data_IF_709523346578
#
_entry.id   IF_709523346578
#
_cell.length_a   1.000
_cell.length_b   1.000
_cell.length_c   1.000
_cell.angle_alpha   90.00
_cell.angle_beta   90.00
_cell.angle_gamma   90.00
#
_symmetry.space_group_name_H-M   'P 1'
#
loop_
_entity.id
_entity.type
_entity.pdbx_description
1 polymer ?
#
# COMPACT_ATOMS: atom_id res chain seq x y z
N UNK A 1 44.58 -1.21 22.38
CA UNK A 1 44.60 -2.50 22.66
C UNK A 1 43.00 -3.35 22.36
N UNK A 2 42.52 -3.80 21.50
CA UNK A 2 41.40 -4.82 21.84
C UNK A 2 40.32 -4.35 23.31
N UNK A 3 38.74 -4.53 22.70
CA UNK A 3 38.05 -5.64 21.92
C UNK A 3 36.82 -5.61 22.23
N UNK A 4 35.74 -5.72 21.26
CA UNK A 4 34.03 -6.06 21.46
C UNK A 4 33.39 -6.27 22.52
N UNK A 5 32.25 -6.46 22.72
CA UNK A 5 31.12 -6.31 21.97
C UNK A 5 29.83 -7.45 22.21
N UNK A 6 28.47 -6.40 22.14
CA UNK A 6 27.21 -7.31 21.82
C UNK A 6 26.26 -6.29 21.52
N UNK A 7 25.79 -5.90 20.43
CA UNK A 7 24.76 -6.46 19.57
C UNK A 7 23.73 -7.15 19.59
N UNK A 8 22.37 -6.13 19.53
CA UNK A 8 20.90 -6.61 19.22
C UNK A 8 20.51 -5.95 17.81
N UNK A 9 19.90 -7.09 17.80
CA UNK A 9 19.46 -6.68 15.65
C UNK A 9 18.09 -6.46 15.33
N UNK A 10 17.76 -5.83 15.05
CA UNK A 10 16.35 -5.01 15.00
C UNK A 10 16.13 -5.02 13.55
N UNK A 11 15.72 -6.03 12.60
CA UNK A 11 15.49 -6.00 11.37
C UNK A 11 14.23 -5.08 11.01
N UNK A 12 14.64 -3.74 10.46
CA UNK A 12 13.29 -3.36 9.90
C UNK A 12 13.46 -3.96 8.58
N UNK A 13 11.88 -4.17 8.37
CA UNK A 13 11.44 -4.60 6.60
C UNK A 13 11.43 -3.18 6.45
N UNK A 14 12.03 -2.96 5.06
CA UNK A 14 11.61 -2.06 4.18
C UNK A 14 10.61 -2.64 3.05
N UNK A 15 9.36 -1.55 3.04
CA UNK A 15 8.70 -1.18 1.76
C UNK A 15 9.94 -0.63 0.81
N UNK A 16 9.76 -1.41 -0.34
CA UNK A 16 10.78 -1.35 -1.34
C UNK A 16 10.50 0.05 -2.17
N UNK A 17 10.95 1.27 -1.33
CA UNK A 17 11.57 2.66 -1.24
C UNK A 17 13.39 2.58 -1.84
N UNK A 18 13.06 2.43 -3.33
CA UNK A 18 14.24 2.73 -3.83
C UNK A 18 15.13 3.78 -3.41
N UNK A 19 15.82 3.48 -2.20
CA UNK A 19 17.04 4.47 -1.61
C UNK A 19 17.92 4.47 -2.87
N UNK A 20 17.65 6.18 -3.66
CA UNK A 20 18.24 6.61 -4.55
C UNK A 20 19.29 7.56 -3.26
N UNK A 21 20.41 7.52 -3.32
CA UNK A 21 21.30 8.56 -2.24
C UNK A 21 20.92 9.92 -3.00
N UNK A 22 20.86 10.78 -1.33
CA UNK A 22 20.42 11.91 -1.62
C UNK A 22 21.41 12.92 -2.26
N UNK A 23 22.85 12.56 -2.34
CA UNK A 23 24.08 12.95 -2.43
C UNK A 23 24.37 12.65 -4.00
N UNK A 24 23.23 11.81 -4.79
CA UNK A 24 23.56 11.20 -6.36
C UNK A 24 25.02 10.42 -6.23
N UNK A 25 24.87 9.67 -7.68
CA UNK A 25 25.69 8.81 -8.04
C UNK A 25 26.88 9.48 -7.96
N UNK A 26 28.34 8.90 -7.23
CA UNK A 26 29.69 9.56 -6.81
C UNK A 26 30.36 9.57 -8.53
N UNK A 27 31.33 10.57 -8.63
CA UNK A 27 31.34 10.95 -9.71
C UNK A 27 31.95 10.22 -10.57
N UNK A 28 32.37 9.75 -11.60
CA UNK A 28 33.36 8.73 -12.49
C UNK A 28 34.29 9.55 -13.18
N UNK A 29 35.40 9.58 -12.41
CA UNK A 29 36.63 10.23 -13.05
C UNK A 29 36.81 10.32 -14.91
N UNK A 30 35.97 9.13 -15.18
CA UNK A 30 36.25 9.15 -16.68
C UNK A 30 34.90 9.53 -17.50
N UNK A 31 34.40 10.45 -16.96
CA UNK A 31 33.14 10.79 -17.43
C UNK A 31 33.34 12.63 -17.77
N UNK A 32 32.95 13.53 -18.25
CA UNK A 32 33.10 14.69 -18.68
C UNK A 32 31.73 14.93 -18.31
N UNK A 33 31.56 15.24 -16.86
CA UNK A 33 29.78 15.42 -16.14
C UNK A 33 29.31 16.50 -17.22
N UNK A 34 28.32 15.76 -18.47
CA UNK A 34 27.26 16.61 -18.70
C UNK A 34 26.11 15.94 -18.21
N UNK A 35 25.39 17.60 -17.81
CA UNK A 35 24.32 17.50 -16.80
C UNK A 35 23.54 16.65 -15.81
N UNK A 36 23.52 17.51 -14.92
CA UNK A 36 22.74 16.75 -13.58
C UNK A 36 21.27 17.04 -14.12
N UNK A 37 20.72 16.16 -14.34
CA UNK A 37 19.63 15.77 -14.71
C UNK A 37 18.49 15.72 -13.19
N UNK A 38 18.20 16.88 -12.53
CA UNK A 38 17.24 16.73 -11.07
C UNK A 38 16.16 15.46 -11.80
N UNK A 39 15.51 14.92 -10.61
CA UNK A 39 15.02 13.21 -10.41
C UNK A 39 13.50 14.17 -10.67
N UNK A 40 13.01 14.28 -12.29
CA UNK A 40 11.73 14.60 -12.97
C UNK A 40 10.74 13.76 -11.90
N UNK A 41 9.77 13.91 -10.73
CA UNK A 41 8.97 12.35 -10.32
C UNK A 41 7.30 13.18 -11.05
N UNK A 42 6.83 12.43 -11.84
CA UNK A 42 5.71 12.93 -12.07
C UNK A 42 4.56 11.49 -11.91
N UNK A 43 3.66 12.19 -10.66
CA UNK A 43 2.52 11.69 -10.36
C UNK A 43 1.62 10.82 -11.46
N UNK A 44 1.63 9.64 -11.78
CA UNK A 44 0.09 9.30 -12.93
C UNK A 44 -0.42 8.44 -12.07
N UNK A 45 -1.93 8.41 -12.56
CA UNK A 45 -3.00 7.48 -11.99
C UNK A 45 -2.58 6.18 -11.78
N UNK A 46 -3.01 5.31 -11.07
CA UNK A 46 -2.51 3.98 -10.63
C UNK A 46 -2.79 3.30 -12.21
N UNK A 47 -3.90 3.41 -12.86
CA UNK A 47 -4.15 3.12 -14.04
C UNK A 47 -3.25 3.03 -14.85
N UNK A 48 -2.59 4.21 -15.31
CA UNK A 48 -1.35 3.81 -16.27
C UNK A 48 0.08 3.16 -15.24
N UNK A 49 0.31 2.88 -14.19
CA UNK A 49 1.34 1.83 -13.24
C UNK A 49 0.78 0.64 -13.70
N UNK A 50 -0.07 0.38 -13.80
CA UNK A 50 -0.85 -1.05 -13.95
C UNK A 50 -0.57 -1.84 -15.42
N UNK A 51 -0.96 -0.26 -16.37
CA UNK A 51 -0.84 -1.01 -17.88
C UNK A 51 0.66 -1.12 -18.22
N UNK A 52 1.47 -0.13 -17.82
CA UNK A 52 2.86 -0.34 -17.72
C UNK A 52 3.54 -1.78 -17.32
N UNK A 53 2.73 -2.34 -15.93
CA UNK A 53 3.55 -3.09 -16.00
C UNK A 53 3.12 -4.31 -16.91
N UNK A 54 1.55 -4.41 -16.96
CA UNK A 54 0.96 -6.08 -17.42
C UNK A 54 1.84 -5.69 -19.00
N UNK A 55 1.92 -4.65 -19.88
CA UNK A 55 2.46 -4.57 -21.07
C UNK A 55 3.99 -4.97 -21.28
N UNK A 56 4.63 -4.82 -19.90
CA UNK A 56 6.12 -5.41 -20.09
C UNK A 56 6.31 -7.06 -19.69
N UNK A 57 5.46 -7.18 -19.31
CA UNK A 57 5.18 -8.81 -18.83
C UNK A 57 4.29 -9.45 -19.77
N UNK A 58 3.27 -8.94 -20.25
CA UNK A 58 2.10 -9.60 -20.91
C UNK A 58 1.48 -10.73 -20.59
N UNK A 59 1.24 -10.81 -19.20
CA UNK A 59 0.68 -12.30 -18.31
C UNK A 59 -0.98 -11.26 -17.71
N UNK A 60 -1.61 -12.03 -17.45
CA UNK A 60 -2.77 -11.68 -16.01
C UNK A 60 -2.01 -11.43 -14.92
N UNK A 61 -2.80 -10.78 -14.48
CA UNK A 61 -2.25 -9.63 -13.04
C UNK A 61 -3.13 -9.58 -11.97
N UNK A 62 -2.77 -10.73 -10.60
CA UNK A 62 -2.91 -10.42 -10.08
C UNK A 62 -2.97 -9.08 -8.44
N UNK A 63 -3.64 -8.26 -8.27
CA UNK A 63 -2.99 -7.33 -7.01
C UNK A 63 -3.34 -8.26 -5.91
N UNK A 64 -2.19 -8.70 -5.32
CA UNK A 64 -2.06 -9.26 -4.36
C UNK A 64 -2.39 -8.75 -2.95
N UNK A 65 -2.13 -7.36 -2.70
CA UNK A 65 -2.73 -6.22 -1.69
C UNK A 65 -2.62 -4.70 -2.01
N UNK A 66 -3.65 -4.46 -1.56
CA UNK A 66 -3.85 -3.41 -1.51
C UNK A 66 -4.70 -2.52 -0.35
N UNK A 67 -4.49 -1.37 0.49
CA UNK A 67 -4.80 -0.89 1.94
C UNK A 67 -4.01 0.54 2.40
N UNK A 68 -5.53 0.84 3.25
CA UNK A 68 -4.93 2.37 3.64
C UNK A 68 -4.65 2.35 4.99
N UNK A 69 -4.29 2.95 5.41
CA UNK A 69 -3.69 3.15 7.11
C UNK A 69 -4.04 4.29 7.45
N UNK A 70 -5.63 4.60 8.47
CA UNK A 70 -6.29 5.58 8.69
C UNK A 70 -5.07 6.16 9.96
N UNK A 71 -5.10 7.52 9.73
CA UNK A 71 -3.96 8.53 10.53
C UNK A 71 -4.21 8.09 11.77
N UNK A 72 -4.06 7.97 12.96
CA UNK A 72 -4.09 7.24 14.44
C UNK A 72 -5.52 6.85 14.77
N UNK A 73 -6.08 6.19 13.69
CA UNK A 73 -6.73 4.93 14.16
C UNK A 73 -6.72 4.45 15.18
N UNK A 74 -5.94 4.05 16.01
CA UNK A 74 -5.79 3.19 17.10
C UNK A 74 -5.62 4.04 18.24
N UNK A 75 -5.16 5.43 18.51
CA UNK A 75 -5.17 6.25 19.45
C UNK A 75 -7.17 7.16 19.63
N UNK A 76 -7.81 6.35 18.54
CA UNK A 76 -9.36 6.64 18.70
C UNK A 76 -10.17 6.21 20.05
N UNK A 77 -10.51 7.11 20.73
CA UNK A 77 -11.32 6.76 22.12
C UNK A 77 -12.35 5.94 21.63
N UNK A 78 -13.54 6.24 20.81
CA UNK A 78 -14.70 6.12 20.73
C UNK A 78 -14.52 4.67 19.51
N UNK A 79 -15.28 3.37 19.75
CA UNK A 79 -15.24 2.77 18.78
C UNK A 79 -15.76 2.55 17.68
N UNK A 80 -16.85 3.19 17.52
CA UNK A 80 -17.37 4.44 16.20
C UNK A 80 -16.64 4.85 15.81
N UNK A 81 -15.72 6.10 15.94
CA UNK A 81 -14.69 6.46 15.54
C UNK A 81 -13.43 5.54 14.56
N UNK A 82 -13.49 4.57 14.92
CA UNK A 82 -12.75 3.50 14.20
C UNK A 82 -13.29 2.43 13.25
N UNK A 83 -14.42 2.44 13.50
CA UNK A 83 -15.32 1.87 12.33
C UNK A 83 -16.06 2.74 11.54
N UNK A 84 -16.24 4.11 11.86
CA UNK A 84 -16.52 5.25 10.69
C UNK A 84 -14.97 5.60 9.85
N UNK A 85 -14.45 4.84 9.32
CA UNK A 85 -12.93 4.79 8.37
C UNK A 85 -13.28 5.20 7.01
N UNK A 86 -13.77 6.37 6.58
CA UNK A 86 -13.87 6.98 5.72
C UNK A 86 -12.91 7.09 4.59
N UNK A 87 -11.60 7.64 5.60
CA UNK A 87 -11.01 7.68 4.33
C UNK A 87 -10.04 6.11 3.62
N UNK A 88 -10.18 4.87 4.43
CA UNK A 88 -9.88 4.13 3.79
C UNK A 88 -10.90 3.44 2.98
N UNK A 89 -12.42 3.63 2.95
CA UNK A 89 -13.31 3.77 2.02
C UNK A 89 -13.36 4.07 1.11
N UNK A 90 -12.62 5.73 0.78
CA UNK A 90 -12.29 6.69 -0.53
C UNK A 90 -10.92 6.04 -0.58
N UNK A 91 -10.28 5.82 -0.14
CA UNK A 91 -8.71 5.07 -0.99
C UNK A 91 -9.22 3.61 -1.63
N UNK A 92 -9.74 2.62 -1.08
CA UNK A 92 -10.06 1.83 -1.85
C UNK A 92 -11.07 1.33 -3.05
N UNK A 93 -12.41 2.36 -3.24
CA UNK A 93 -13.22 2.82 -3.79
C UNK A 93 -12.37 3.72 -5.03
N UNK A 94 -11.24 4.58 -4.97
CA UNK A 94 -10.42 5.17 -5.53
C UNK A 94 -9.74 4.09 -6.44
N UNK A 95 -8.98 3.38 -5.72
CA UNK A 95 -7.90 2.14 -6.24
C UNK A 95 -8.51 1.40 -6.75
N UNK A 96 -9.55 0.82 -6.72
CA UNK A 96 -10.38 -0.19 -7.49
C UNK A 96 -10.93 0.36 -9.00
N UNK A 97 -11.91 1.51 -8.48
CA UNK A 97 -12.09 2.47 -9.78
C UNK A 97 -10.64 2.64 -11.13
N UNK A 98 -9.35 3.32 -10.46
CA UNK A 98 -8.41 2.93 -11.44
C UNK A 98 -8.16 1.64 -11.75
N UNK A 99 -8.63 0.20 -11.03
CA UNK A 99 -8.71 -1.19 -11.47
C UNK A 99 -9.44 -1.12 -12.65
N UNK A 100 -10.41 -1.04 -12.42
CA UNK A 100 -11.72 -0.90 -13.92
C UNK A 100 -11.09 0.04 -14.83
N UNK A 101 -10.50 0.88 -14.84
CA UNK A 101 -10.49 1.62 -15.67
C UNK A 101 -8.83 0.91 -16.36
N UNK A 102 -8.02 0.47 -15.99
CA UNK A 102 -7.03 -0.10 -16.66
C UNK A 102 -7.60 -1.51 -17.43
N UNK A 103 -8.71 -1.88 -16.79
CA UNK A 103 -9.56 -3.01 -17.56
C UNK A 103 -10.40 -3.04 -18.87
N UNK A 104 -10.95 -1.89 -18.32
CA UNK A 104 -12.15 -1.27 -19.44
C UNK A 104 -11.37 -0.38 -20.57
N UNK A 105 -10.22 0.55 -20.48
CA UNK A 105 -9.66 1.58 -20.98
C UNK A 105 -8.36 0.89 -21.52
N UNK A 106 -7.39 -0.07 -21.23
CA UNK A 106 -6.52 -0.56 -21.26
C UNK A 106 -5.95 -1.64 -21.54
N UNK A 107 -7.49 -2.31 -21.42
CA UNK A 107 -7.17 -4.08 -22.11
C UNK A 107 -6.50 -4.98 -21.32
N UNK A 108 -6.37 -4.58 -19.92
CA UNK A 108 -5.57 -5.04 -18.64
C UNK A 108 -6.03 -6.02 -18.03
N UNK A 109 -5.74 -7.60 -18.35
CA UNK A 109 -6.21 -8.79 -17.42
C UNK A 109 -5.68 -8.46 -16.22
N UNK A 110 -6.54 -8.29 -15.55
CA UNK A 110 -6.64 -8.45 -13.90
C UNK A 110 -7.73 -9.54 -13.74
N UNK A 111 -6.84 -10.62 -12.89
CA UNK A 111 -7.55 -11.76 -12.79
C UNK A 111 -8.51 -11.38 -10.92
N UNK A 112 -7.95 -10.85 -10.58
CA UNK A 112 -8.43 -10.52 -8.94
C UNK A 112 -7.34 -9.49 -7.65
N UNK A 113 -8.22 -8.78 -7.38
CA UNK A 113 -7.32 -7.92 -6.03
C UNK A 113 -7.76 -8.36 -4.61
N UNK A 114 -6.71 -8.47 -4.12
CA UNK A 114 -6.86 -8.99 -2.31
C UNK A 114 -6.70 -7.57 -1.30
N UNK A 115 -7.46 -7.26 -0.70
CA UNK A 115 -7.42 -6.51 0.20
C UNK A 115 -6.82 -6.71 1.53
N UNK A 116 -5.52 -5.57 1.94
CA UNK A 116 -4.64 -6.15 3.13
C UNK A 116 -5.23 -5.22 3.77
N UNK A 117 -6.11 -5.61 4.87
CA UNK A 117 -5.90 -6.87 5.28
C UNK A 117 -7.46 -7.00 5.86
N UNK A 118 -7.96 -8.49 6.24
CA UNK A 118 -9.39 -8.76 6.26
C UNK A 118 -9.60 -8.44 7.71
N UNK A 119 -8.55 -7.97 8.56
CA UNK A 119 -8.98 -8.22 10.53
C UNK A 119 -7.57 -7.46 11.08
N UNK A 120 -7.79 -6.32 12.18
CA UNK A 120 -6.70 -5.61 12.53
C UNK A 120 -5.27 -6.35 12.50
N UNK A 121 -4.42 -6.28 12.46
CA UNK A 121 -3.57 -7.40 12.59
C UNK A 121 -1.54 -6.73 13.24
N UNK A 122 -0.31 -7.28 12.98
CA UNK A 122 0.83 -6.55 12.99
C UNK A 122 1.13 -6.62 12.51
N UNK A 123 1.21 -4.91 11.83
CA UNK A 123 2.02 -4.73 10.92
C UNK A 123 3.69 -4.54 11.21
N UNK A 124 4.29 -5.17 11.03
CA UNK A 124 5.82 -6.11 10.77
C UNK A 124 7.00 -5.37 11.92
N UNK A 125 6.04 -4.38 12.91
CA UNK A 125 6.72 -3.40 14.04
C UNK A 125 6.38 -2.28 14.26
N UNK A 126 4.83 -1.96 14.21
CA UNK A 126 4.08 -1.36 14.24
C UNK A 126 2.77 -2.26 14.26
N UNK A 127 2.12 -1.69 15.48
CA UNK A 127 0.49 -2.27 15.79
C UNK A 127 -0.52 -0.99 16.28
N UNK A 128 -0.35 -0.28 15.53
CA UNK A 128 -1.28 1.34 15.62
C UNK A 128 -1.61 1.39 14.31
N UNK A 129 -0.55 1.46 13.35
CA UNK A 129 -1.09 1.20 11.92
C UNK A 129 -1.59 0.31 10.98
N UNK A 130 -3.13 0.28 11.47
CA UNK A 130 -4.10 -0.91 11.32
C UNK A 130 -4.37 -0.15 9.35
N UNK A 131 -4.23 -1.49 8.68
CA UNK A 131 -5.04 -1.25 7.58
C UNK A 131 -5.85 -1.95 6.86
N UNK A 132 -6.78 -2.36 7.69
CA UNK A 132 -7.75 -3.32 7.81
C UNK A 132 -8.85 -3.15 8.06
N UNK A 133 -9.96 -3.76 7.02
CA UNK A 133 -11.62 -3.81 7.00
C UNK A 133 -12.12 -3.94 8.25
N UNK A 134 -11.81 -4.93 9.55
CA UNK A 134 -12.04 -4.99 10.41
C UNK A 134 -11.39 -4.59 11.73
N UNK A 135 -11.95 -4.27 13.01
CA UNK A 135 -11.21 -3.98 14.35
C UNK A 135 -11.34 -5.32 15.16
N UNK A 136 -9.80 -4.81 15.70
CA UNK A 136 -9.75 -6.08 16.29
C UNK A 136 -9.73 -5.88 17.95
N UNK A 137 -10.47 -6.62 18.66
CA UNK A 137 -10.32 -6.08 20.64
C UNK A 137 -9.11 -7.01 20.49
N UNK A 138 -7.87 -6.85 21.06
CA UNK A 138 -6.67 -7.64 21.12
C UNK A 138 -6.51 -8.48 22.74
N UNK A 139 -7.77 -7.88 23.80
CA UNK A 139 -7.96 -8.63 24.86
C UNK A 139 -8.82 -9.71 24.74
N UNK A 140 -9.91 -8.94 24.18
CA UNK A 140 -11.23 -10.58 24.06
C UNK A 140 -11.72 -10.66 22.75
N UNK A 141 -10.56 -10.78 21.82
CA UNK A 141 -10.41 -11.02 20.22
C UNK A 141 -11.94 -10.69 19.76
N UNK A 142 -12.72 -9.46 20.12
CA UNK A 142 -14.39 -9.48 19.29
C UNK A 142 -13.67 -8.59 18.70
N UNK A 143 -14.54 -9.20 17.11
CA UNK A 143 -14.41 -7.84 15.74
C UNK A 143 -15.46 -7.09 15.33
N UNK A 144 -15.39 -6.10 14.46
CA UNK A 144 -15.89 -5.64 14.51
C UNK A 144 -15.89 -5.02 12.38
N UNK A 145 -16.85 -5.29 11.70
CA UNK A 145 -16.85 -4.73 10.35
C UNK A 145 -16.50 -3.27 10.54
N UNK A 146 -15.63 -2.22 10.39
CA UNK A 146 -15.72 -0.90 9.58
C UNK A 146 -16.49 -0.71 8.45
N UNK A 147 -16.50 0.91 7.96
CA UNK A 147 -17.30 1.36 7.01
C UNK A 147 -16.99 0.61 5.65
N UNK A 148 -15.30 0.77 5.18
CA UNK A 148 -14.80 0.02 4.25
C UNK A 148 -15.14 -1.02 3.98
N UNK A 149 -15.08 -1.88 4.73
CA UNK A 149 -15.59 -3.21 4.11
C UNK A 149 -16.95 -3.12 3.55
N UNK A 150 -18.31 -2.93 4.26
CA UNK A 150 -19.58 -2.59 3.74
C UNK A 150 -19.32 -1.79 2.27
N UNK A 151 -18.20 -0.69 1.88
CA UNK A 151 -18.64 0.25 0.84
C UNK A 151 -17.56 -0.77 -0.48
N UNK A 152 -16.95 -1.88 0.23
CA UNK A 152 -16.14 -2.97 -0.82
C UNK A 152 -16.53 -3.96 -0.89
N UNK A 153 -17.89 -4.52 -0.60
CA UNK A 153 -18.51 -5.23 -0.99
C UNK A 153 -19.75 -5.10 -1.60
N UNK A 154 -20.64 -3.50 -1.30
CA UNK A 154 -21.36 -2.85 -2.53
C UNK A 154 -20.38 -2.48 -3.29
N UNK A 155 -19.27 -2.24 -3.54
CA UNK A 155 -18.84 -1.58 -4.92
C UNK A 155 -18.26 -3.14 -5.19
N UNK A 156 -18.20 -4.04 -5.07
CA UNK A 156 -18.01 -5.56 -5.72
C UNK A 156 -19.56 -5.69 -6.18
N UNK A 157 -20.66 -6.00 -5.54
CA UNK A 157 -22.23 -6.24 -5.72
C UNK A 157 -22.86 -5.53 -6.89
N UNK A 158 -22.62 -4.16 -7.05
CA UNK A 158 -22.82 -3.13 -8.10
C UNK A 158 -22.07 -3.66 -9.46
N UNK A 159 -21.28 -4.40 -9.43
CA UNK A 159 -20.49 -5.08 -10.77
C UNK A 159 -20.79 -6.72 -11.34
N UNK A 160 -21.86 -7.16 -9.83
CA UNK A 160 -22.17 -8.22 -10.59
C UNK A 160 -21.35 -9.55 -9.60
N UNK A 161 -20.87 -9.35 -8.56
CA UNK A 161 -19.66 -10.55 -7.78
C UNK A 161 -20.71 -11.08 -6.44
#
# INVERSE_FOLDING_TARGET
MFIKAQLVLATLGAAQQVYLDAEGPTPRPQCKATRTREPEYSFTPFSHTLTDTVSTWRRPVVITEFGFPVFAETDKVALADQLFDTPRSNYDLSYLTEVLKAIWEHGVDVAGAYAWSFADNWEFGDGASNVDIQTVNRTSQVRNYKKSFFDLVDFVKARGG
#
